data_IF_445720113303
#
_entry.id   IF_445720113303
#
_cell.length_a   1.000
_cell.length_b   1.000
_cell.length_c   1.000
_cell.angle_alpha   90.00
_cell.angle_beta   90.00
_cell.angle_gamma   90.00
#
_symmetry.space_group_name_H-M   'P 1'
#
loop_
_entity.id
_entity.type
_entity.pdbx_description
1 polymer ?
#
# COMPACT_ATOMS: atom_id res chain seq x y z
N UNK A 1 69.37 -28.88 36.42
CA UNK A 1 68.22 -28.89 37.33
C UNK A 1 66.83 -28.24 36.18
N UNK A 2 66.09 -28.47 35.74
CA UNK A 2 65.99 -28.27 35.16
C UNK A 2 64.09 -27.26 35.27
N UNK A 3 63.61 -26.08 34.99
CA UNK A 3 62.34 -25.56 35.07
C UNK A 3 60.91 -25.79 34.44
N UNK A 4 60.07 -26.17 35.52
CA UNK A 4 58.84 -26.54 35.68
C UNK A 4 57.86 -25.36 35.48
N UNK A 5 57.74 -24.88 34.52
CA UNK A 5 56.29 -23.70 34.48
C UNK A 5 55.07 -24.10 34.29
N UNK A 6 54.35 -23.63 35.20
CA UNK A 6 52.80 -24.53 34.97
C UNK A 6 52.14 -23.51 34.40
N UNK A 7 51.67 -23.59 33.10
CA UNK A 7 51.14 -23.43 32.13
C UNK A 7 49.33 -23.77 32.65
N UNK A 8 48.50 -22.20 32.93
CA UNK A 8 47.21 -22.55 32.99
C UNK A 8 46.40 -22.23 32.06
N UNK A 9 45.85 -23.86 31.19
CA UNK A 9 44.89 -23.35 30.16
C UNK A 9 43.51 -22.62 30.21
N UNK A 10 43.77 -21.24 30.06
CA UNK A 10 41.99 -20.92 30.32
C UNK A 10 41.54 -21.23 29.63
N UNK A 11 40.29 -22.30 29.28
CA UNK A 11 39.16 -22.77 28.73
C UNK A 11 38.24 -21.49 28.05
N UNK A 12 38.61 -21.03 26.71
CA UNK A 12 37.63 -19.70 26.27
C UNK A 12 36.23 -20.50 26.08
N UNK A 13 35.41 -20.80 27.18
CA UNK A 13 33.67 -20.92 26.54
C UNK A 13 33.41 -19.69 25.61
N UNK A 14 33.48 -19.77 24.16
CA UNK A 14 32.89 -18.65 23.33
C UNK A 14 31.31 -19.02 23.14
N UNK A 15 30.36 -18.06 23.97
CA UNK A 15 29.57 -17.89 24.20
C UNK A 15 28.42 -17.59 23.17
N UNK A 16 28.05 -18.63 22.21
CA UNK A 16 27.25 -18.44 20.75
C UNK A 16 26.10 -17.67 21.54
N UNK A 17 25.50 -17.12 22.16
CA UNK A 17 24.31 -16.35 22.18
C UNK A 17 23.39 -15.65 21.17
N UNK A 18 24.43 -15.18 19.56
CA UNK A 18 23.75 -14.21 18.67
C UNK A 18 22.89 -15.07 17.69
N UNK A 19 22.96 -16.66 17.47
CA UNK A 19 22.37 -17.06 16.53
C UNK A 19 20.72 -17.51 16.75
N UNK A 20 20.73 -17.81 17.95
CA UNK A 20 19.28 -18.43 18.62
C UNK A 20 17.97 -17.67 18.60
N UNK A 21 18.53 -16.02 19.04
CA UNK A 21 16.83 -15.41 18.89
C UNK A 21 16.10 -15.16 17.78
N UNK A 22 16.52 -15.27 16.59
CA UNK A 22 15.54 -14.87 15.33
C UNK A 22 15.03 -16.57 14.95
N UNK A 23 15.66 -17.24 15.17
CA UNK A 23 14.89 -18.77 14.50
C UNK A 23 14.90 -19.60 15.70
N UNK A 24 14.37 -19.13 16.68
CA UNK A 24 13.65 -19.65 17.57
C UNK A 24 14.03 -19.70 19.11
N UNK A 25 13.36 -20.40 20.11
CA UNK A 25 14.10 -19.99 21.79
C UNK A 25 15.61 -21.58 21.58
N UNK A 26 15.14 -22.35 21.42
CA UNK A 26 16.16 -23.80 21.57
C UNK A 26 17.00 -23.72 20.13
N UNK A 27 17.98 -24.31 20.22
CA UNK A 27 18.95 -25.21 18.78
C UNK A 27 17.69 -26.15 17.84
N UNK A 28 16.57 -27.02 18.67
CA UNK A 28 15.79 -27.53 17.85
C UNK A 28 14.88 -26.37 17.23
N UNK A 29 14.50 -25.55 17.97
CA UNK A 29 13.20 -24.89 17.18
C UNK A 29 14.37 -23.87 16.20
N UNK A 30 15.37 -23.63 16.23
CA UNK A 30 16.41 -23.06 15.12
C UNK A 30 16.58 -24.19 14.17
N UNK A 31 16.67 -25.37 14.37
CA UNK A 31 16.82 -26.69 13.34
C UNK A 31 15.10 -26.50 12.54
N UNK A 32 13.81 -26.44 13.26
CA UNK A 32 12.88 -26.40 12.95
C UNK A 32 12.68 -25.51 11.61
N UNK A 33 12.90 -24.31 12.60
CA UNK A 33 12.56 -22.87 11.74
C UNK A 33 13.41 -23.00 10.47
N UNK A 34 14.48 -23.28 10.06
CA UNK A 34 15.67 -23.50 9.20
C UNK A 34 14.84 -24.01 7.80
N UNK A 35 14.46 -25.75 8.58
CA UNK A 35 14.02 -26.94 7.51
C UNK A 35 12.32 -26.35 7.25
N UNK A 36 11.62 -25.71 8.04
CA UNK A 36 10.09 -25.69 7.44
C UNK A 36 10.63 -24.32 6.75
N UNK A 37 11.18 -22.84 6.53
CA UNK A 37 11.47 -22.04 5.64
C UNK A 37 12.01 -22.22 4.67
N UNK A 38 12.94 -23.14 4.39
CA UNK A 38 13.18 -23.84 2.93
C UNK A 38 12.02 -24.52 2.41
N UNK A 39 11.61 -25.29 2.98
CA UNK A 39 10.57 -25.76 1.76
C UNK A 39 9.61 -24.94 1.84
N UNK A 40 9.00 -23.98 2.44
CA UNK A 40 8.38 -22.71 2.44
C UNK A 40 8.37 -21.87 0.81
N UNK A 41 9.84 -21.96 1.07
CA UNK A 41 10.56 -21.12 -0.27
C UNK A 41 10.76 -21.61 -1.41
N UNK A 42 10.69 -22.89 -1.53
CA UNK A 42 10.58 -23.80 -2.68
C UNK A 42 9.41 -24.58 -2.97
N UNK A 43 7.90 -24.02 -2.35
CA UNK A 43 6.65 -24.58 -2.27
C UNK A 43 5.41 -23.59 -2.33
N UNK A 44 6.42 -22.53 -2.09
CA UNK A 44 4.91 -21.59 -2.13
C UNK A 44 4.69 -21.37 -3.33
N UNK A 45 4.91 -21.53 -4.55
CA UNK A 45 4.54 -21.17 -5.83
C UNK A 45 3.95 -22.74 -6.40
N UNK A 46 4.72 -23.38 -6.25
CA UNK A 46 4.83 -24.96 -6.97
C UNK A 46 3.41 -25.55 -6.30
N UNK A 47 3.55 -25.69 -4.61
CA UNK A 47 2.83 -26.26 -3.94
C UNK A 47 2.34 -25.75 -2.78
N UNK A 48 1.57 -24.80 -2.90
CA UNK A 48 0.97 -24.06 -1.83
C UNK A 48 -0.23 -25.13 -0.56
N UNK A 49 -0.36 -26.10 -1.02
CA UNK A 49 -0.81 -26.74 0.41
C UNK A 49 -0.07 -27.64 0.60
N UNK A 50 1.49 -28.04 0.45
CA UNK A 50 2.23 -28.42 1.25
C UNK A 50 2.93 -27.07 2.17
N UNK A 51 3.20 -26.30 1.53
CA UNK A 51 4.05 -25.05 2.27
C UNK A 51 3.09 -24.23 3.19
N UNK A 52 2.00 -24.12 3.27
CA UNK A 52 1.31 -23.86 4.20
C UNK A 52 0.94 -24.58 5.85
N UNK A 53 1.46 -25.87 5.55
CA UNK A 53 1.74 -26.59 7.28
C UNK A 53 3.29 -26.17 7.76
N UNK A 54 3.94 -25.94 6.53
CA UNK A 54 5.50 -25.57 6.94
C UNK A 54 5.68 -23.90 7.74
N UNK A 55 4.68 -22.99 6.67
CA UNK A 55 4.66 -21.72 7.29
C UNK A 55 4.21 -21.53 8.10
N UNK A 56 3.10 -22.03 8.75
CA UNK A 56 2.18 -22.42 10.31
C UNK A 56 3.85 -22.11 11.20
N UNK A 57 4.32 -23.29 11.07
CA UNK A 57 5.67 -23.88 11.52
C UNK A 57 6.80 -22.58 12.10
N UNK A 58 6.76 -22.33 10.73
CA UNK A 58 8.34 -21.10 11.10
C UNK A 58 7.39 -19.56 11.63
N UNK A 59 6.28 -19.61 11.35
CA UNK A 59 5.49 -17.96 11.63
C UNK A 59 5.53 -18.39 13.25
N UNK A 60 5.14 -19.16 13.69
CA UNK A 60 5.15 -19.68 15.18
C UNK A 60 6.44 -19.63 15.91
N UNK A 61 7.34 -20.36 15.17
CA UNK A 61 8.68 -20.81 15.50
C UNK A 61 9.51 -19.16 15.71
N UNK A 62 9.58 -18.89 14.87
CA UNK A 62 10.31 -18.25 14.31
C UNK A 62 9.88 -16.57 13.21
N UNK A 63 9.08 -15.79 14.11
CA UNK A 63 8.23 -14.47 13.25
C UNK A 63 9.56 -13.96 12.59
N UNK A 64 10.34 -13.30 13.98
CA UNK A 64 11.65 -12.42 13.33
C UNK A 64 12.33 -12.76 12.48
N UNK A 65 12.49 -14.22 12.29
CA UNK A 65 13.57 -14.99 11.10
C UNK A 65 14.20 -14.15 9.69
N UNK A 66 13.30 -13.62 9.19
CA UNK A 66 13.02 -13.40 7.83
C UNK A 66 11.60 -12.51 7.47
N UNK A 67 11.15 -11.36 6.72
CA UNK A 67 10.74 -10.68 6.70
C UNK A 67 9.96 -11.65 5.03
N UNK A 68 10.39 -12.42 4.34
CA UNK A 68 9.90 -13.34 3.50
C UNK A 68 8.94 -14.60 4.30
N UNK A 69 8.96 -14.77 5.27
CA UNK A 69 7.71 -15.45 5.80
C UNK A 69 6.26 -14.39 5.81
N UNK A 70 6.16 -13.13 5.99
CA UNK A 70 5.32 -12.68 5.60
C UNK A 70 4.71 -12.57 4.49
N UNK A 71 5.48 -12.25 3.50
CA UNK A 71 5.56 -12.10 1.88
C UNK A 71 4.93 -13.13 1.41
N UNK A 72 5.49 -14.66 1.84
CA UNK A 72 4.86 -15.86 1.75
C UNK A 72 3.97 -16.20 1.82
N UNK A 73 3.50 -15.49 3.49
CA UNK A 73 2.21 -15.89 3.91
C UNK A 73 0.94 -15.40 3.39
N UNK A 74 1.19 -13.66 2.94
CA UNK A 74 0.22 -13.29 1.82
C UNK A 74 -0.51 -13.73 0.54
N UNK A 75 1.06 -14.31 0.26
CA UNK A 75 0.56 -15.36 -1.02
C UNK A 75 0.12 -16.80 -1.01
N UNK A 76 0.32 -17.38 0.33
CA UNK A 76 -0.21 -18.47 0.83
C UNK A 76 -1.79 -18.18 1.01
N UNK A 77 -2.09 -17.56 2.42
CA UNK A 77 -3.77 -16.96 2.38
C UNK A 77 -4.56 -15.88 1.25
N UNK A 78 -4.12 -15.43 0.64
CA UNK A 78 -4.65 -15.14 -1.27
C UNK A 78 -5.26 -16.43 -1.61
N UNK A 79 -4.04 -17.60 -1.82
CA UNK A 79 -3.98 -18.18 -2.20
C UNK A 79 -5.29 -19.47 -2.04
N UNK A 80 -5.56 -19.59 -0.35
CA UNK A 80 -6.26 -20.01 0.54
C UNK A 80 -7.72 -19.63 0.23
N UNK A 81 -7.97 -17.78 0.18
CA UNK A 81 -8.60 -17.56 0.22
C UNK A 81 -9.64 -17.95 -1.33
N UNK A 82 -9.09 -17.52 -2.62
CA UNK A 82 -9.33 -18.01 -3.64
C UNK A 82 -9.41 -19.27 -3.73
N UNK A 83 -9.36 -20.17 -3.33
CA UNK A 83 -9.57 -21.73 -3.57
C UNK A 83 -10.38 -22.47 -2.49
N UNK A 84 -10.65 -21.50 -1.34
CA UNK A 84 -11.91 -21.83 -0.56
C UNK A 84 -13.43 -21.72 -0.91
N UNK A 85 -14.05 -23.24 -0.60
CA UNK A 85 -15.62 -23.30 -0.98
C UNK A 85 -16.32 -22.80 -0.37
N UNK A 86 -15.72 -22.82 1.25
CA UNK A 86 -16.58 -22.31 2.25
C UNK A 86 -16.59 -20.73 2.69
N UNK A 87 -17.49 -20.30 2.72
CA UNK A 87 -17.10 -18.49 3.25
C UNK A 87 -16.73 -18.55 4.99
N UNK A 88 -17.16 -19.18 5.41
CA UNK A 88 -16.50 -19.24 6.96
C UNK A 88 -14.93 -19.33 6.90
N UNK A 89 -14.67 -20.44 6.24
CA UNK A 89 -13.19 -20.84 5.30
C UNK A 89 -12.55 -19.08 5.33
N UNK A 90 -12.98 -18.62 4.06
CA UNK A 90 -12.86 -17.63 3.34
C UNK A 90 -12.39 -16.42 4.65
N UNK A 91 -13.43 -16.11 5.34
CA UNK A 91 -13.18 -15.15 6.57
C UNK A 91 -12.36 -15.64 7.24
N UNK A 92 -12.04 -16.41 7.91
CA UNK A 92 -11.43 -17.16 8.61
C UNK A 92 -9.95 -17.33 8.10
N UNK A 93 -9.69 -16.97 6.98
CA UNK A 93 -7.87 -16.94 6.13
C UNK A 93 -8.31 -15.10 5.66
N UNK A 94 -8.79 -14.57 5.79
CA UNK A 94 -8.76 -13.13 5.67
C UNK A 94 -8.46 -12.34 6.55
N UNK A 95 -8.94 -12.92 7.85
CA UNK A 95 -8.69 -12.17 8.97
C UNK A 95 -7.32 -13.10 9.65
N UNK A 96 -6.62 -13.87 9.14
CA UNK A 96 -5.22 -14.13 9.39
C UNK A 96 -4.24 -13.63 8.40
N UNK A 97 -4.83 -13.31 7.37
CA UNK A 97 -4.12 -12.21 6.31
C UNK A 97 -3.87 -11.37 6.94
N UNK A 98 -5.05 -10.65 7.47
CA UNK A 98 -5.03 -9.23 8.16
C UNK A 98 -3.76 -9.10 9.41
N UNK A 99 -3.92 -10.14 9.91
CA UNK A 99 -2.79 -10.87 11.35
C UNK A 99 -1.59 -10.88 10.74
N UNK A 100 -1.34 -11.42 9.62
CA UNK A 100 0.14 -11.04 9.16
C UNK A 100 0.18 -10.15 8.63
N UNK A 101 -0.19 -8.90 8.02
CA UNK A 101 0.29 -7.75 7.91
C UNK A 101 0.78 -7.09 8.90
N UNK A 102 -0.16 -7.07 10.33
CA UNK A 102 0.48 -6.33 11.67
C UNK A 102 0.97 -6.96 12.45
N UNK A 103 1.48 -7.82 12.48
CA UNK A 103 3.02 -8.65 12.91
C UNK A 103 3.76 -8.42 11.55
N UNK A 104 4.05 -8.27 10.33
CA UNK A 104 5.05 -7.94 9.61
C UNK A 104 5.50 -6.51 10.07
N UNK A 105 4.29 -5.42 10.75
CA UNK A 105 4.91 -4.02 10.78
C UNK A 105 5.46 -4.29 12.06
N UNK A 106 4.80 -5.38 13.12
CA UNK A 106 5.63 -5.75 14.99
C UNK A 106 7.14 -5.63 14.71
N UNK A 107 7.25 -6.79 13.09
CA UNK A 107 8.69 -7.27 13.42
C UNK A 107 9.57 -6.65 12.15
N UNK A 108 9.20 -5.98 11.40
CA UNK A 108 9.83 -5.57 9.70
C UNK A 108 9.86 -4.32 9.75
N UNK A 109 8.69 -3.24 10.79
CA UNK A 109 8.27 -2.01 9.94
C UNK A 109 7.90 -1.88 8.60
N UNK A 110 8.03 -1.12 8.15
CA UNK A 110 7.97 -0.69 7.11
C UNK A 110 5.91 -0.18 7.59
N UNK A 111 5.07 0.86 7.98
CA UNK A 111 4.15 0.85 8.31
C UNK A 111 3.25 0.94 7.85
N UNK A 112 3.35 2.26 7.00
CA UNK A 112 2.62 3.24 5.44
C UNK A 112 2.19 2.05 4.75
N UNK A 113 3.44 1.72 4.21
CA UNK A 113 3.49 0.39 3.01
C UNK A 113 2.62 -0.63 3.29
N UNK A 114 3.32 -1.39 4.55
CA UNK A 114 1.92 -2.82 4.78
C UNK A 114 0.99 -2.02 4.87
N UNK A 115 0.38 -0.91 5.53
CA UNK A 115 -1.40 -0.61 5.90
C UNK A 115 -1.79 -0.68 4.86
N UNK A 116 -0.87 -0.23 3.64
CA UNK A 116 -1.55 0.28 2.08
C UNK A 116 -1.74 -0.96 1.31
N UNK A 117 -1.11 -2.30 1.90
CA UNK A 117 -1.58 -3.65 1.31
C UNK A 117 -2.50 -4.27 2.28
N UNK A 118 -2.75 -3.83 3.28
CA UNK A 118 -3.40 -4.65 4.58
C UNK A 118 -4.88 -3.84 3.75
N UNK A 119 -5.06 -2.51 3.69
CA UNK A 119 -6.53 -2.13 3.35
C UNK A 119 -7.05 -2.36 2.08
N UNK A 120 -5.68 -2.39 0.87
CA UNK A 120 -6.29 -2.53 -0.42
C UNK A 120 -6.69 -3.95 -0.44
N UNK A 121 -6.29 -5.28 0.79
CA UNK A 121 -6.66 -6.59 0.79
C UNK A 121 -8.26 -6.58 1.73
N UNK A 122 -8.53 -5.51 2.27
CA UNK A 122 -9.52 -5.66 3.22
C UNK A 122 -10.59 -5.29 2.12
N UNK A 123 -10.50 -4.07 1.66
CA UNK A 123 -11.50 -3.54 0.43
C UNK A 123 -11.72 -5.13 -0.34
N UNK A 124 -11.28 -5.87 -0.20
CA UNK A 124 -11.03 -7.17 -1.68
C UNK A 124 -11.71 -8.69 -0.64
N UNK A 125 -11.36 -8.32 0.37
CA UNK A 125 -11.51 -10.00 1.32
C UNK A 125 -12.48 -9.69 2.67
N UNK A 126 -12.56 -8.10 2.75
CA UNK A 126 -13.60 -8.38 4.33
C UNK A 126 -14.15 -6.80 3.58
N UNK A 127 -15.41 -6.97 2.74
CA UNK A 127 -16.21 -5.76 2.56
C UNK A 127 -17.19 -5.24 3.65
N UNK A 128 -17.76 -6.04 4.44
CA UNK A 128 -18.21 -5.55 5.82
C UNK A 128 -17.45 -4.50 6.82
N UNK A 129 -15.53 -4.73 6.65
CA UNK A 129 -15.14 -3.60 7.27
C UNK A 129 -14.26 -2.12 6.18
N UNK A 130 -15.30 -2.17 5.54
CA UNK A 130 -14.92 -0.93 4.47
C UNK A 130 -14.67 -0.02 5.14
N UNK A 131 -15.14 0.66 6.24
CA UNK A 131 -14.94 1.84 7.50
C UNK A 131 -13.32 1.34 7.95
N UNK A 132 -13.19 0.37 8.23
CA UNK A 132 -11.73 -0.07 8.55
C UNK A 132 -10.76 0.11 7.61
N UNK A 133 -11.22 -0.64 6.27
CA UNK A 133 -10.25 -0.36 5.55
C UNK A 133 -10.01 1.40 4.89
N UNK A 134 -10.90 1.66 5.16
CA UNK A 134 -11.00 3.25 4.68
C UNK A 134 -10.04 3.75 5.65
N UNK A 135 -10.26 3.82 6.97
CA UNK A 135 -9.28 4.05 8.34
C UNK A 135 -7.56 3.91 7.66
N UNK A 136 -7.54 2.52 7.26
CA UNK A 136 -6.48 1.70 7.16
C UNK A 136 -5.26 2.62 6.22
N UNK A 137 -6.47 2.82 4.78
CA UNK A 137 -5.56 3.10 3.44
C UNK A 137 -5.19 5.01 3.59
N UNK A 138 -6.17 5.56 4.64
CA UNK A 138 -6.04 6.99 5.15
C UNK A 138 -5.00 6.87 5.53
N UNK A 139 -4.25 5.81 6.61
CA UNK A 139 -3.22 6.31 7.52
C UNK A 139 -2.10 5.83 6.45
N UNK A 140 -1.99 4.77 5.79
CA UNK A 140 -0.83 4.21 4.87
C UNK A 140 -1.10 5.67 3.83
N UNK A 141 -1.22 6.07 3.38
CA UNK A 141 -1.06 7.44 2.78
C UNK A 141 -0.64 8.53 3.19
N UNK A 142 -1.17 8.80 4.29
CA UNK A 142 -0.12 9.95 5.10
C UNK A 142 1.12 9.50 5.85
N UNK A 143 1.39 8.17 6.41
CA UNK A 143 2.95 8.02 6.48
C UNK A 143 3.38 7.99 5.35
N UNK A 144 3.01 7.78 4.14
CA UNK A 144 4.18 7.20 2.74
C UNK A 144 4.28 8.95 2.04
N UNK A 145 3.12 9.30 2.33
CA UNK A 145 3.01 10.45 1.31
C UNK A 145 3.13 10.62 -0.35
N UNK A 146 4.28 10.78 -0.95
CA UNK A 146 4.70 10.58 -1.86
C UNK A 146 4.90 9.33 -2.82
N UNK A 147 5.55 8.90 -1.80
CA UNK A 147 5.96 7.31 -1.70
C UNK A 147 4.85 6.01 -1.88
N UNK A 148 3.87 6.50 -1.40
CA UNK A 148 2.57 5.54 -1.99
C UNK A 148 2.39 4.72 -2.94
N UNK A 149 1.91 3.80 -3.05
CA UNK A 149 1.72 3.24 -4.05
C UNK A 149 0.67 3.46 -5.28
N UNK A 150 0.69 3.22 -6.13
CA UNK A 150 -0.28 3.47 -7.51
C UNK A 150 -1.87 2.57 -6.53
N UNK A 151 -1.50 1.32 -6.61
CA UNK A 151 -2.61 0.67 -5.93
C UNK A 151 -3.41 0.93 -4.77
N UNK A 152 -2.61 1.05 -4.09
CA UNK A 152 -3.10 1.98 -2.56
C UNK A 152 -4.12 3.36 -2.85
N UNK A 153 -3.16 4.41 -3.39
CA UNK A 153 -4.61 4.97 -4.22
C UNK A 153 -5.52 4.58 -5.05
N UNK A 154 -5.20 4.13 -5.86
CA UNK A 154 -6.92 3.72 -6.47
C UNK A 154 -7.53 3.15 -5.46
N UNK A 155 -7.02 2.16 -4.43
CA UNK A 155 -7.90 1.46 -3.68
C UNK A 155 -8.65 2.38 -2.16
N UNK A 156 -8.11 3.50 -2.22
CA UNK A 156 -8.42 4.23 -0.79
C UNK A 156 -9.34 5.10 -2.26
N UNK A 157 -9.62 5.47 -3.45
CA UNK A 157 -10.71 6.05 -3.93
C UNK A 157 -11.75 4.97 -4.41
N UNK A 158 -11.70 3.81 -4.25
CA UNK A 158 -12.54 3.30 -4.68
C UNK A 158 -13.72 2.76 -3.29
N UNK A 159 -12.93 3.06 -1.92
CA UNK A 159 -13.17 2.93 -0.93
C UNK A 159 -14.13 4.09 -0.44
N UNK A 160 -13.40 5.27 -0.64
CA UNK A 160 -14.31 6.73 -0.35
C UNK A 160 -15.61 6.47 -1.43
N UNK A 161 -15.96 5.99 -2.17
CA UNK A 161 -16.75 5.94 -3.24
C UNK A 161 -18.13 5.23 -2.83
N UNK A 162 -17.24 3.69 -2.30
CA UNK A 162 -18.27 2.64 -1.67
C UNK A 162 -18.87 3.24 -0.34
N UNK A 163 -18.10 4.16 0.71
CA UNK A 163 -18.87 4.51 2.00
C UNK A 163 -20.04 5.48 1.42
N UNK A 164 -19.41 6.63 0.68
CA UNK A 164 -20.08 7.30 0.05
C UNK A 164 -21.81 6.99 -0.14
N UNK A 165 -21.43 5.82 -1.17
CA UNK A 165 -23.10 5.18 -1.70
C UNK A 165 -23.50 4.68 -0.69
N UNK A 166 -23.03 4.18 0.64
CA UNK A 166 -23.57 3.71 1.78
C UNK A 166 -24.05 4.88 2.72
N UNK A 167 -23.86 5.86 2.35
CA UNK A 167 -23.90 7.40 3.66
C UNK A 167 -23.53 7.34 4.53
N UNK A 168 -21.93 6.83 4.49
CA UNK A 168 -20.86 6.64 5.84
C UNK A 168 -19.92 8.11 5.78
N UNK A 169 -19.88 8.65 4.72
CA UNK A 169 -18.79 9.68 4.17
C UNK A 169 -19.65 10.57 3.35
N UNK A 170 -19.18 12.13 3.29
CA UNK A 170 -19.90 12.90 2.61
C UNK A 170 -19.43 12.96 1.27
N UNK A 171 -19.69 13.22 -0.09
CA UNK A 171 -19.59 14.10 -1.39
C UNK A 171 -17.98 14.45 -1.10
N UNK A 172 -17.81 15.57 -0.20
CA UNK A 172 -16.39 16.23 0.28
C UNK A 172 -15.63 15.96 0.55
N UNK A 173 -15.65 14.28 1.12
CA UNK A 173 -14.54 13.47 1.68
C UNK A 173 -14.34 12.50 0.27
N UNK A 174 -15.07 12.58 -0.39
CA UNK A 174 -14.81 12.03 -1.37
C UNK A 174 -14.17 12.91 -2.69
N UNK A 175 -14.39 14.18 -2.75
CA UNK A 175 -13.64 14.91 -3.20
C UNK A 175 -12.03 15.25 -3.04
N UNK A 176 -12.00 15.72 -1.23
CA UNK A 176 -10.87 15.37 -0.76
C UNK A 176 -9.61 14.03 -1.02
N UNK A 177 -10.26 13.09 -0.88
CA UNK A 177 -9.65 11.92 -1.57
C UNK A 177 -9.19 11.95 -2.94
N UNK A 178 -9.89 12.20 -3.45
CA UNK A 178 -9.72 12.58 -4.94
C UNK A 178 -8.41 13.52 -5.42
N UNK A 179 -8.35 14.60 -4.46
CA UNK A 179 -7.39 15.67 -4.92
C UNK A 179 -5.89 15.21 -4.42
N UNK A 180 -6.11 14.84 -3.24
CA UNK A 180 -4.66 13.96 -2.38
C UNK A 180 -4.28 12.52 -3.18
N UNK A 181 -5.00 11.95 -3.88
CA UNK A 181 -4.78 10.60 -4.43
C UNK A 181 -3.98 11.41 -5.71
N UNK A 182 -4.81 12.26 -6.50
CA UNK A 182 -3.93 12.87 -7.81
C UNK A 182 -2.84 13.48 -7.37
N UNK A 183 -2.93 14.45 -6.19
CA UNK A 183 -1.65 15.19 -6.08
C UNK A 183 -0.26 13.84 -6.10
N UNK A 184 -0.03 13.15 -5.24
CA UNK A 184 0.70 11.98 -5.35
C UNK A 184 0.83 11.26 -6.60
N UNK A 185 -0.44 10.93 -7.77
CA UNK A 185 0.00 10.45 -8.89
C UNK A 185 1.00 11.57 -9.62
N UNK A 186 0.65 12.25 -9.54
CA UNK A 186 0.83 13.71 -10.49
C UNK A 186 2.36 14.08 -9.82
N UNK A 187 2.42 14.08 -8.72
CA UNK A 187 4.21 14.20 -8.13
C UNK A 187 5.13 12.51 -9.01
N UNK A 188 4.10 11.36 -8.82
CA UNK A 188 5.01 10.11 -9.14
C UNK A 188 5.02 10.04 -10.69
N UNK A 189 3.87 10.73 -11.38
CA UNK A 189 4.15 10.66 -13.26
C UNK A 189 5.58 11.57 -13.42
N UNK A 190 5.94 12.61 -12.74
CA UNK A 190 7.11 13.68 -12.94
C UNK A 190 8.18 12.83 -12.17
N UNK A 191 8.18 12.43 -11.18
CA UNK A 191 9.59 12.03 -10.32
C UNK A 191 9.89 10.33 -10.69
N UNK A 192 9.24 9.48 -11.09
CA UNK A 192 9.19 8.14 -10.94
C UNK A 192 9.31 7.33 -12.01
N UNK A 193 9.97 7.49 -13.33
CA UNK A 193 9.57 7.29 -14.55
C UNK A 193 9.52 5.67 -14.78
N UNK A 194 10.73 4.85 -13.36
CA UNK A 194 10.35 3.50 -13.38
C UNK A 194 8.90 2.67 -13.55
N UNK A 195 8.42 3.46 -12.32
CA UNK A 195 6.72 2.88 -12.35
C UNK A 195 5.76 3.96 -12.98
N UNK A 196 6.12 4.73 -13.81
CA UNK A 196 5.68 5.94 -14.61
C UNK A 196 3.77 5.23 -15.24
N UNK A 197 4.48 4.20 -15.52
CA UNK A 197 3.12 3.32 -15.89
C UNK A 197 1.69 3.13 -15.28
N UNK A 198 2.38 2.93 -14.09
CA UNK A 198 1.39 2.41 -12.56
C UNK A 198 0.62 3.65 -12.24
N UNK A 199 1.19 4.68 -12.33
CA UNK A 199 0.35 5.74 -11.73
C UNK A 199 -0.43 6.59 -13.01
N UNK A 200 -0.28 6.31 -14.11
CA UNK A 200 -0.54 6.63 -15.20
C UNK A 200 -1.71 5.76 -15.16
N UNK A 201 -1.82 4.21 -15.09
CA UNK A 201 -3.14 3.52 -14.77
C UNK A 201 -4.03 3.99 -13.49
N UNK A 202 -3.64 4.46 -12.40
CA UNK A 202 -3.86 5.07 -11.24
C UNK A 202 -4.60 6.29 -11.12
N UNK A 203 -4.30 7.17 -12.19
CA UNK A 203 -4.98 8.20 -12.37
C UNK A 203 -5.95 7.91 -13.46
N UNK A 204 -6.00 7.13 -14.48
CA UNK A 204 -7.16 6.52 -15.27
C UNK A 204 -8.12 6.42 -14.50
N UNK A 205 -7.95 5.65 -13.24
CA UNK A 205 -8.99 4.86 -12.37
C UNK A 205 -9.33 5.05 -11.49
N UNK A 206 -8.40 6.39 -11.09
CA UNK A 206 -9.20 7.20 -10.30
C UNK A 206 -9.82 8.41 -10.70
N UNK A 207 -9.44 8.88 -11.72
CA UNK A 207 -10.76 9.79 -12.43
C UNK A 207 -11.88 9.00 -13.17
N UNK A 208 -11.78 7.77 -13.29
CA UNK A 208 -12.80 7.15 -13.70
C UNK A 208 -14.16 6.62 -11.91
N UNK A 209 -13.46 6.66 -11.13
CA UNK A 209 -13.95 6.00 -9.80
C UNK A 209 -15.12 7.66 -9.36
N UNK A 210 -14.26 9.23 -9.28
CA UNK A 210 -14.22 10.05 -9.06
C UNK A 210 -15.38 10.76 -10.35
N UNK A 211 -15.84 10.33 -11.14
CA UNK A 211 -16.08 10.99 -12.15
C UNK A 211 -17.86 11.28 -11.78
N UNK A 212 -18.33 10.68 -11.16
CA UNK A 212 -19.66 10.51 -10.37
C UNK A 212 -19.73 12.12 -9.82
N UNK A 213 -18.81 12.02 -8.93
CA UNK A 213 -18.60 13.44 -8.07
C UNK A 213 -18.06 14.78 -8.89
N UNK A 214 -17.80 14.53 -9.95
CA UNK A 214 -16.57 15.60 -10.76
C UNK A 214 -18.13 16.70 -11.22
N UNK A 215 -18.52 17.53 -10.75
CA UNK A 215 -19.94 17.94 -10.87
C UNK A 215 -19.42 19.60 -10.78
N UNK A 216 -19.81 20.63 -11.60
CA UNK A 216 -19.20 21.72 -12.02
C UNK A 216 -19.31 22.87 -10.68
N UNK A 217 -20.52 22.97 -10.00
CA UNK A 217 -20.26 22.86 -8.48
C UNK A 217 -19.51 22.64 -7.35
N UNK A 218 -19.02 21.35 -7.68
CA UNK A 218 -17.69 21.03 -7.33
C UNK A 218 -16.51 21.39 -7.57
N UNK A 219 -16.19 20.94 -9.20
CA UNK A 219 -15.20 21.31 -9.96
C UNK A 219 -14.65 22.48 -9.46
N UNK A 220 -15.84 23.49 -9.88
CA UNK A 220 -15.59 25.25 -10.06
C UNK A 220 -14.66 25.78 -8.56
N UNK A 221 -14.88 25.27 -7.18
CA UNK A 221 -14.69 26.01 -6.37
C UNK A 221 -13.40 24.97 -5.74
N UNK A 222 -13.54 23.86 -6.30
CA UNK A 222 -12.22 23.14 -6.06
C UNK A 222 -10.69 23.78 -7.11
N UNK A 223 -11.22 24.20 -8.34
CA UNK A 223 -10.23 24.92 -9.43
C UNK A 223 -9.85 26.05 -8.70
N UNK A 224 -10.42 26.89 -8.41
CA UNK A 224 -11.11 27.87 -7.52
C UNK A 224 -9.44 28.54 -6.28
N UNK A 225 -10.09 27.18 -5.25
CA UNK A 225 -9.22 27.12 -4.09
C UNK A 225 -7.88 26.50 -4.39
N UNK A 226 -7.61 25.88 -5.62
CA UNK A 226 -5.91 25.25 -5.66
C UNK A 226 -5.50 26.35 -6.94
N UNK A 227 -6.25 27.07 -7.29
CA UNK A 227 -5.32 28.36 -8.36
C UNK A 227 -3.90 28.74 -8.05
N UNK A 228 -4.42 29.72 -6.45
CA UNK A 228 -3.05 29.98 -6.37
C UNK A 228 -1.61 29.43 -6.18
N UNK A 229 -1.82 28.10 -6.00
CA UNK A 229 -1.02 27.74 -5.34
C UNK A 229 -0.23 27.26 -6.50
N UNK A 230 -0.82 26.65 -7.80
CA UNK A 230 -0.48 25.85 -8.98
C UNK A 230 -0.68 26.85 -10.09
N UNK A 231 -1.20 28.07 -10.11
CA UNK A 231 -0.86 29.29 -11.45
C UNK A 231 0.47 29.40 -12.27
N UNK A 232 1.41 28.89 -11.38
CA UNK A 232 2.91 28.31 -12.00
C UNK A 232 2.83 26.70 -12.95
N UNK A 233 2.10 25.97 -12.33
CA UNK A 233 2.69 24.57 -12.96
C UNK A 233 1.48 24.63 -13.95
N UNK A 234 2.26 24.42 -15.03
CA UNK A 234 1.27 24.32 -16.40
C UNK A 234 0.33 23.41 -17.01
N UNK A 235 1.44 22.13 -16.21
CA UNK A 235 0.79 20.67 -15.98
C UNK A 235 -0.54 20.40 -15.61
N UNK A 236 -0.94 21.23 -14.20
CA UNK A 236 -1.67 21.78 -13.46
C UNK A 236 -2.82 22.06 -14.01
N UNK A 237 -2.70 23.48 -14.48
CA UNK A 237 -3.37 24.45 -15.06
C UNK A 237 -3.63 23.73 -16.92
N UNK A 238 -3.29 22.80 -17.52
CA UNK A 238 -3.66 22.22 -18.63
C UNK A 238 -4.89 21.23 -18.21
N UNK A 239 -4.19 20.27 -17.27
CA UNK A 239 -4.97 19.45 -16.74
C UNK A 239 -6.50 19.72 -16.11
N UNK A 240 -6.52 20.84 -15.20
CA UNK A 240 -7.33 21.26 -14.73
C UNK A 240 -8.39 21.97 -15.86
N UNK A 241 -8.15 22.73 -16.95
CA UNK A 241 -8.48 23.17 -17.95
C UNK A 241 -9.55 22.21 -18.76
N UNK A 242 -8.90 21.50 -19.00
CA UNK A 242 -9.20 20.04 -19.40
C UNK A 242 -10.46 19.02 -18.95
N UNK A 243 -10.71 19.04 -17.85
CA UNK A 243 -11.23 18.19 -16.58
C UNK A 243 -12.69 19.54 -16.41
N UNK A 244 -12.06 20.68 -16.69
CA UNK A 244 -13.17 21.47 -16.57
C UNK A 244 -14.17 21.69 -17.93
N UNK A 245 -13.33 21.59 -19.41
CA UNK A 245 -13.83 21.14 -20.34
C UNK A 245 -14.84 20.06 -20.44
N UNK A 246 -14.21 19.15 -20.23
CA UNK A 246 -14.99 17.81 -19.86
C UNK A 246 -16.25 17.63 -18.89
N UNK A 247 -16.38 18.21 -18.22
CA UNK A 247 -17.66 18.40 -17.38
C UNK A 247 -18.23 19.73 -17.69
N UNK A 248 -18.03 20.36 -18.89
CA UNK A 248 -18.79 21.49 -19.87
C UNK A 248 -19.05 22.90 -18.65
N UNK A 249 -17.94 23.02 -17.86
CA UNK A 249 -17.66 23.98 -17.02
C UNK A 249 -17.25 25.35 -17.32
N UNK A 250 -17.60 25.60 -18.65
CA UNK A 250 -16.90 26.70 -19.73
C UNK A 250 -17.38 27.81 -19.36
N UNK A 251 -18.39 28.05 -18.62
CA UNK A 251 -19.01 29.33 -18.27
C UNK A 251 -18.47 30.01 -17.35
N UNK A 252 -18.16 29.11 -16.20
CA UNK A 252 -17.27 29.34 -15.08
C UNK A 252 -16.31 30.66 -14.99
N UNK A 253 -15.81 31.73 -14.69
CA UNK A 253 -14.90 32.66 -14.56
C UNK A 253 -13.17 32.04 -14.34
N UNK A 254 -13.31 30.76 -13.27
CA UNK A 254 -11.68 30.31 -13.14
C UNK A 254 -11.85 29.32 -14.47
N UNK A 255 -12.78 29.07 -15.30
CA UNK A 255 -12.10 28.61 -16.48
C UNK A 255 -11.25 29.83 -17.57
N UNK A 256 -11.90 31.12 -17.57
CA UNK A 256 -11.24 32.04 -18.67
C UNK A 256 -10.13 32.26 -17.73
N UNK A 257 -10.07 32.35 -16.10
CA UNK A 257 -8.76 32.81 -15.85
C UNK A 257 -7.15 31.79 -15.96
N UNK A 258 -7.85 30.14 -15.82
CA UNK A 258 -7.14 29.08 -16.09
C UNK A 258 -6.59 29.15 -17.61
N UNK A 259 -7.29 29.76 -19.18
CA UNK A 259 -7.27 29.65 -19.91
C UNK A 259 -6.46 30.84 -20.57
N UNK A 260 -6.28 32.08 -19.66
CA UNK A 260 -5.76 33.24 -20.18
C UNK A 260 -3.93 32.98 -19.62
N UNK A 261 -3.78 32.54 -18.88
CA UNK A 261 -2.83 31.87 -17.30
C UNK A 261 -2.10 30.92 -18.49
N UNK A 262 -2.82 29.61 -19.28
CA UNK A 262 -1.66 28.87 -20.22
C UNK A 262 -1.85 29.43 -21.49
N UNK A 263 -2.30 30.52 -22.05
CA UNK A 263 -1.97 31.10 -23.21
C UNK A 263 -1.26 32.05 -22.79
N UNK A 264 -0.97 32.96 -22.10
CA UNK A 264 0.58 33.82 -21.30
C UNK A 264 2.07 33.20 -21.68
N UNK A 265 1.56 31.68 -20.90
CA UNK A 265 2.57 30.72 -20.60
C UNK A 265 2.43 30.05 -21.93
N UNK A 266 2.32 29.93 -22.84
CA UNK A 266 1.89 29.02 -24.21
C UNK A 266 1.65 29.90 -25.29
N UNK A 267 2.25 30.85 -25.58
CA UNK A 267 1.29 31.58 -26.77
C UNK A 267 0.88 31.06 -28.16
N UNK A 268 1.34 30.04 -28.38
CA UNK A 268 1.42 28.99 -29.82
C UNK A 268 0.86 27.58 -29.28
N UNK A 269 0.39 27.50 -28.28
CA UNK A 269 -0.45 26.21 -28.02
C UNK A 269 -2.16 26.43 -28.48
N UNK A 270 -2.73 25.63 -29.33
CA UNK A 270 -3.97 25.60 -30.28
C UNK A 270 -4.78 26.25 -29.05
N UNK A 271 -5.68 27.25 -29.56
CA UNK A 271 -7.07 27.32 -28.45
C UNK A 271 -8.09 26.40 -28.54
#
# INVERSE_FOLDING_TARGET
MKKAGLIAVTLFMAITGFAQGKYGKTPQDSTECLKALAIVGDNVKSDPKIAIQYWRKAYKICPASSKNIYIHGEQLFEYMIKNSKSEEARKAYADTLMKIYDDRIKYFGQEGYVLGKKGSDMLKYQPEKLEEAYKVLNKSIELEGNKSSAGTLVSAMLVAAKLQRDDKISEDDVLNTFEKTMAIVDFNLKNNTKKQKYYLQAQENIEKIAEPYLTCDKLVPLAEKNYEANKEDLEWLKKTIKLLKAKKCVEAPIFATIAENIFKKEPNAEA
#
